data_IF_755632054967
#
_entry.id   IF_755632054967
#
_cell.length_a   1.000
_cell.length_b   1.000
_cell.length_c   1.000
_cell.angle_alpha   90.00
_cell.angle_beta   90.00
_cell.angle_gamma   90.00
#
_symmetry.space_group_name_H-M   'P 1'
#
loop_
_entity.id
_entity.type
_entity.pdbx_description
1 polymer ?
#
# COMPACT_ATOMS: atom_id res chain seq x y z
N UNK A 1 27.11 -29.97 13.97
CA UNK A 1 27.66 -28.61 13.76
C UNK A 1 28.10 -28.67 12.12
N UNK A 2 27.14 -28.44 11.01
CA UNK A 2 26.84 -28.25 9.61
C UNK A 2 27.71 -27.46 8.90
N UNK A 3 28.72 -27.73 7.86
CA UNK A 3 29.75 -27.10 7.36
C UNK A 3 29.07 -25.83 6.66
N UNK A 4 29.56 -24.49 6.37
CA UNK A 4 28.94 -23.66 4.96
C UNK A 4 29.12 -23.95 3.61
N UNK A 5 28.42 -24.25 2.95
CA UNK A 5 29.19 -25.08 1.37
C UNK A 5 29.52 -23.36 0.61
N UNK A 6 30.81 -23.11 0.80
CA UNK A 6 30.59 -21.52 0.24
C UNK A 6 30.94 -22.14 -1.68
N UNK A 7 29.23 -22.12 -2.47
CA UNK A 7 29.71 -21.57 -3.68
C UNK A 7 30.89 -20.81 -4.53
N UNK A 8 31.91 -21.25 -5.14
CA UNK A 8 32.97 -20.99 -5.80
C UNK A 8 32.48 -20.70 -7.05
N UNK A 9 32.21 -19.83 -7.64
CA UNK A 9 31.61 -19.37 -9.60
C UNK A 9 33.18 -19.52 -9.44
N UNK A 10 33.20 -20.48 -10.32
CA UNK A 10 34.96 -20.69 -11.19
C UNK A 10 34.34 -20.23 -12.79
N UNK A 11 34.54 -18.80 -12.72
CA UNK A 11 35.05 -18.16 -13.75
C UNK A 11 35.56 -18.55 -15.34
N UNK A 12 36.16 -19.79 -14.88
CA UNK A 12 36.98 -20.47 -16.14
C UNK A 12 36.42 -20.77 -17.25
N UNK A 13 35.11 -21.10 -17.34
CA UNK A 13 34.49 -21.62 -18.10
C UNK A 13 33.70 -20.51 -19.57
N UNK A 14 34.10 -19.45 -19.20
CA UNK A 14 33.98 -18.74 -19.83
C UNK A 14 34.39 -17.76 -21.40
N UNK A 15 34.16 -18.26 -22.38
CA UNK A 15 34.49 -17.60 -23.83
C UNK A 15 35.43 -16.27 -23.82
N UNK A 16 36.90 -16.23 -24.04
CA UNK A 16 37.06 -14.80 -24.37
C UNK A 16 36.46 -13.07 -24.65
N UNK A 17 35.22 -13.84 -25.69
CA UNK A 17 33.88 -13.29 -26.01
C UNK A 17 33.06 -12.59 -24.86
N UNK A 18 32.46 -13.04 -24.29
CA UNK A 18 32.21 -13.23 -23.25
C UNK A 18 32.50 -11.88 -21.82
N UNK A 19 34.03 -12.00 -21.74
CA UNK A 19 34.74 -11.22 -20.93
C UNK A 19 34.51 -10.29 -21.55
N UNK A 20 34.66 -9.74 -22.40
CA UNK A 20 35.25 -8.10 -23.03
C UNK A 20 33.76 -7.70 -22.92
N UNK A 21 32.41 -8.61 -22.60
CA UNK A 21 30.81 -7.80 -22.60
C UNK A 21 30.71 -7.55 -21.13
N UNK A 22 31.22 -8.00 -20.14
CA UNK A 22 31.01 -7.86 -18.75
C UNK A 22 31.97 -6.82 -18.30
N UNK A 23 32.91 -6.21 -19.05
CA UNK A 23 33.78 -5.32 -18.38
C UNK A 23 33.56 -3.40 -19.36
N UNK A 24 33.00 -3.90 -20.14
CA UNK A 24 32.35 -2.68 -21.06
C UNK A 24 31.04 -2.24 -19.94
N UNK A 25 30.40 -3.20 -19.50
CA UNK A 25 28.75 -3.11 -18.73
C UNK A 25 29.03 -2.54 -17.78
N UNK A 26 30.60 -2.54 -17.27
CA UNK A 26 30.98 -1.66 -15.60
C UNK A 26 31.42 -0.79 -15.66
N UNK A 27 32.00 -0.45 -16.53
CA UNK A 27 32.17 0.91 -17.17
C UNK A 27 31.36 1.60 -17.52
N UNK A 28 30.20 1.28 -18.26
CA UNK A 28 28.84 2.08 -18.41
C UNK A 28 27.94 2.65 -16.67
N UNK A 29 28.14 1.47 -16.11
CA UNK A 29 27.18 1.84 -15.39
C UNK A 29 27.93 2.94 -14.00
N UNK A 30 29.74 2.82 -13.78
CA UNK A 30 30.22 3.74 -12.75
C UNK A 30 30.01 4.78 -13.89
N UNK A 31 30.23 5.46 -15.35
CA UNK A 31 30.16 6.45 -16.00
C UNK A 31 29.26 7.17 -15.47
N UNK A 32 27.77 6.69 -15.64
CA UNK A 32 26.53 7.33 -15.68
C UNK A 32 26.03 8.10 -13.62
N UNK A 33 26.96 7.35 -13.04
CA UNK A 33 26.75 7.59 -11.47
C UNK A 33 27.36 9.06 -10.79
N UNK A 34 28.62 9.56 -12.24
CA UNK A 34 29.58 10.68 -12.19
C UNK A 34 28.63 11.82 -12.58
N UNK A 35 27.98 12.05 -13.75
CA UNK A 35 27.19 12.95 -14.03
C UNK A 35 25.85 13.18 -13.29
N UNK A 36 25.24 12.35 -12.66
CA UNK A 36 24.00 12.46 -11.76
C UNK A 36 24.54 13.56 -10.78
N UNK A 37 25.73 13.41 -10.22
CA UNK A 37 26.10 14.53 -8.62
C UNK A 37 26.04 15.97 -9.24
N UNK A 38 26.45 16.29 -10.48
CA UNK A 38 26.84 17.35 -10.88
C UNK A 38 25.79 18.28 -11.29
N UNK A 39 24.68 17.89 -11.55
CA UNK A 39 23.29 18.60 -11.53
C UNK A 39 22.81 19.22 -10.22
N UNK A 40 22.61 18.65 -9.60
CA UNK A 40 22.19 19.26 -8.75
C UNK A 40 22.58 20.67 -7.65
N UNK A 41 23.86 21.01 -7.92
CA UNK A 41 24.62 21.99 -7.58
C UNK A 41 24.22 23.36 -8.09
N UNK A 42 23.62 23.57 -8.85
CA UNK A 42 23.19 24.84 -9.42
C UNK A 42 21.94 25.05 -9.63
N UNK A 43 21.17 25.09 -8.75
CA UNK A 43 19.74 25.28 -8.71
C UNK A 43 19.16 25.81 -7.04
N UNK A 44 20.16 26.06 -6.20
CA UNK A 44 20.01 26.81 -5.24
C UNK A 44 20.60 28.56 -4.70
N UNK A 45 20.83 29.19 -5.72
CA UNK A 45 21.09 30.57 -5.45
C UNK A 45 20.27 31.41 -6.64
N UNK A 46 18.98 31.56 -6.55
CA UNK A 46 17.85 32.80 -6.28
C UNK A 46 16.68 32.99 -6.13
N UNK A 47 16.61 33.32 -4.67
CA UNK A 47 15.49 34.11 -4.05
C UNK A 47 15.92 34.06 -2.89
N UNK A 48 16.65 35.74 -2.96
CA UNK A 48 16.49 36.11 -1.45
C UNK A 48 16.52 37.63 -2.09
N UNK A 49 14.98 38.05 -2.03
CA UNK A 49 15.11 39.57 -1.28
C UNK A 49 13.50 39.82 -1.82
N UNK A 50 12.90 39.82 -0.74
CA UNK A 50 11.69 40.92 -0.39
C UNK A 50 10.84 40.82 1.09
N UNK A 51 11.80 41.69 2.06
CA UNK A 51 11.34 41.79 3.06
C UNK A 51 10.20 43.11 3.33
N UNK A 52 9.06 42.57 3.24
CA UNK A 52 7.95 43.82 3.60
C UNK A 52 7.28 43.33 4.90
N UNK A 53 7.07 43.64 5.83
CA UNK A 53 6.74 43.97 7.34
C UNK A 53 5.40 44.38 7.30
N UNK A 54 4.58 43.70 7.33
CA UNK A 54 3.21 44.36 8.06
C UNK A 54 2.91 43.11 9.31
N UNK A 55 3.26 44.11 10.33
CA UNK A 55 2.57 43.92 12.06
C UNK A 55 1.08 43.74 11.24
N UNK A 56 0.41 42.63 11.77
CA UNK A 56 -1.40 42.74 12.78
C UNK A 56 -1.46 41.70 13.16
N UNK A 57 -1.20 42.20 15.07
CA UNK A 57 -2.11 41.47 15.82
C UNK A 57 -3.31 40.96 15.66
N UNK A 58 -3.33 40.20 15.05
CA UNK A 58 -5.03 39.36 15.76
C UNK A 58 -5.19 38.02 15.83
N UNK A 59 -5.30 37.89 17.24
CA UNK A 59 -5.89 36.60 18.00
C UNK A 59 -5.84 35.30 17.62
N UNK A 60 -4.89 34.89 18.30
CA UNK A 60 -4.11 33.69 18.31
C UNK A 60 -5.10 32.70 18.98
N UNK A 61 -6.61 32.67 19.38
CA UNK A 61 -7.52 32.57 20.57
C UNK A 61 -8.84 31.53 20.03
N UNK A 62 -8.69 31.20 18.37
CA UNK A 62 -9.97 30.23 17.68
C UNK A 62 -9.64 29.02 16.77
N UNK A 63 -8.13 28.94 16.36
CA UNK A 63 -7.83 27.83 15.96
C UNK A 63 -7.39 26.10 16.65
N UNK A 64 -7.70 26.20 17.97
CA UNK A 64 -7.77 25.38 18.38
C UNK A 64 -9.12 24.20 18.89
N UNK A 65 -9.89 24.58 18.37
CA UNK A 65 -11.08 24.00 18.53
C UNK A 65 -11.74 23.08 16.95
N UNK A 66 -11.34 22.17 17.01
CA UNK A 66 -11.54 21.14 15.88
C UNK A 66 -10.61 20.09 15.47
N UNK A 67 -9.98 19.83 15.82
CA UNK A 67 -9.50 18.22 15.44
C UNK A 67 -10.77 17.42 16.16
N UNK A 68 -11.41 16.50 15.81
CA UNK A 68 -11.94 15.57 16.33
C UNK A 68 -10.51 14.83 16.61
N UNK A 69 -10.61 14.82 18.01
CA UNK A 69 -10.13 13.76 18.68
C UNK A 69 -10.26 12.34 18.39
N UNK A 70 -9.20 11.58 17.87
CA UNK A 70 -9.45 9.77 17.43
C UNK A 70 -9.35 9.55 18.01
N UNK A 71 -11.04 9.31 18.92
CA UNK A 71 -11.50 8.56 19.61
C UNK A 71 -11.07 7.35 19.71
N UNK A 72 -10.62 6.34 20.69
CA UNK A 72 -9.87 5.30 20.59
C UNK A 72 -11.48 4.39 20.79
N UNK A 73 -11.80 4.44 19.43
CA UNK A 73 -13.20 3.69 19.33
C UNK A 73 -12.96 2.36 19.66
N UNK A 74 -13.63 1.96 21.17
CA UNK A 74 -14.11 0.71 21.42
C UNK A 74 -14.78 0.15 20.09
N UNK A 75 -14.30 -1.26 19.99
CA UNK A 75 -15.27 -1.67 18.38
C UNK A 75 -16.22 -2.45 19.07
N UNK A 76 -17.28 -2.52 18.67
CA UNK A 76 -18.95 -2.20 18.71
C UNK A 76 -19.11 -3.85 18.80
N UNK A 77 -18.02 -4.39 18.11
CA UNK A 77 -18.18 -6.00 18.04
C UNK A 77 -16.83 -6.80 17.56
N UNK A 78 -16.56 -7.60 18.12
CA UNK A 78 -15.66 -8.49 17.34
C UNK A 78 -16.05 -9.85 17.34
N UNK A 79 -15.17 -10.50 16.20
CA UNK A 79 -15.53 -11.74 16.08
C UNK A 79 -14.03 -12.54 14.82
N UNK A 80 -14.01 -13.54 14.81
CA UNK A 80 -13.32 -14.02 13.92
C UNK A 80 -13.73 -14.53 12.38
N UNK A 81 -13.12 -14.49 11.62
CA UNK A 81 -13.56 -14.32 9.66
C UNK A 81 -12.50 -15.19 8.88
N UNK A 82 -13.00 -15.63 7.95
CA UNK A 82 -11.89 -15.90 7.07
C UNK A 82 -11.75 -14.90 5.61
N UNK A 83 -10.68 -14.69 5.56
CA UNK A 83 -10.11 -13.32 4.72
C UNK A 83 -9.97 -13.92 3.66
N UNK A 84 -10.26 -13.45 2.20
CA UNK A 84 -9.30 -13.56 0.80
C UNK A 84 -9.44 -11.91 0.20
N UNK A 85 -8.94 -12.23 -1.30
CA UNK A 85 -8.36 -11.00 -1.61
C UNK A 85 -9.31 -11.09 -2.76
N UNK A 86 -9.36 -9.90 -3.35
CA UNK A 86 -9.47 -9.80 -4.67
C UNK A 86 -9.13 -8.75 -5.34
N UNK A 87 -9.47 -8.13 -6.88
CA UNK A 87 -9.06 -7.23 -7.56
C UNK A 87 -10.06 -7.29 -8.28
N UNK A 88 -10.05 -5.66 -9.40
CA UNK A 88 -10.53 -5.40 -10.61
C UNK A 88 -10.61 -5.88 -11.89
N UNK A 89 -10.18 -7.32 -11.87
CA UNK A 89 -9.87 -8.51 -12.67
C UNK A 89 -11.35 -9.09 -12.94
N UNK A 90 -11.89 -9.12 -14.48
CA UNK A 90 -12.74 -9.20 -14.75
C UNK A 90 -13.24 -10.55 -14.83
N UNK A 91 -12.66 -11.84 -14.52
CA UNK A 91 -12.72 -12.87 -13.75
C UNK A 91 -13.11 -13.50 -12.23
N UNK A 92 -12.74 -12.04 -11.44
CA UNK A 92 -13.10 -12.03 -10.07
C UNK A 92 -14.45 -11.17 -9.98
N UNK A 93 -15.13 -10.21 -10.97
CA UNK A 93 -15.64 -9.05 -10.66
C UNK A 93 -17.11 -9.70 -11.60
N UNK A 94 -17.87 -8.66 -11.42
CA UNK A 94 -19.17 -9.06 -12.67
C UNK A 94 -18.49 -7.82 -13.50
N UNK A 95 -19.48 -7.30 -14.57
CA UNK A 95 -18.80 -6.33 -15.63
C UNK A 95 -18.60 -5.24 -15.05
N UNK A 96 -18.87 -4.72 -14.21
CA UNK A 96 -18.09 -3.08 -13.79
C UNK A 96 -16.77 -3.21 -12.86
N UNK A 97 -15.89 -4.01 -13.01
CA UNK A 97 -14.86 -4.43 -12.13
C UNK A 97 -13.98 -3.08 -11.09
N UNK A 98 -14.72 -2.25 -11.56
CA UNK A 98 -13.99 -0.75 -10.66
C UNK A 98 -14.93 0.21 -9.93
N UNK A 99 -16.39 -0.40 -9.83
CA UNK A 99 -17.54 -0.15 -9.36
C UNK A 99 -18.01 -0.73 -8.47
N UNK A 100 -17.92 -1.28 -7.48
CA UNK A 100 -18.37 -1.96 -5.91
C UNK A 100 -19.84 -1.43 -5.97
N UNK A 101 -20.31 -2.74 -5.48
CA UNK A 101 -21.87 -3.10 -4.85
C UNK A 101 -22.88 -1.83 -4.16
N UNK A 102 -21.93 -0.89 -3.50
CA UNK A 102 -23.22 -0.01 -3.40
C UNK A 102 -22.58 1.09 -3.89
N UNK A 103 -21.77 1.32 -5.30
CA UNK A 103 -21.85 2.36 -6.15
C UNK A 103 -20.49 3.20 -5.91
N UNK A 104 -19.51 3.25 -5.19
CA UNK A 104 -18.26 4.05 -5.36
C UNK A 104 -17.34 3.62 -6.33
N UNK A 105 -16.52 3.86 -6.24
CA UNK A 105 -15.30 3.63 -6.93
C UNK A 105 -14.08 2.68 -5.97
N UNK A 106 -13.43 1.46 -6.33
CA UNK A 106 -13.00 0.42 -5.31
C UNK A 106 -11.73 1.44 -5.23
N UNK A 107 -10.81 1.43 -4.00
CA UNK A 107 -9.72 1.53 -2.89
C UNK A 107 -9.40 1.19 -2.33
N UNK A 108 -8.31 1.21 -1.78
CA UNK A 108 -6.97 0.74 -0.89
C UNK A 108 -8.04 1.37 0.59
N UNK A 109 -8.35 -0.11 1.29
CA UNK A 109 -9.38 0.46 2.09
C UNK A 109 -10.88 -0.47 1.72
N UNK A 110 -11.24 -0.40 0.29
CA UNK A 110 -12.68 -1.26 0.41
C UNK A 110 -12.59 -2.45 0.68
N UNK A 111 -13.78 -3.09 1.20
CA UNK A 111 -14.03 -4.98 1.74
C UNK A 111 -15.35 -4.77 1.65
N UNK A 112 -15.53 -6.25 0.84
CA UNK A 112 -16.30 -6.94 0.61
C UNK A 112 -17.11 -7.67 1.61
N UNK A 113 -18.40 -7.38 1.77
CA UNK A 113 -18.60 -8.36 3.04
C UNK A 113 -20.35 -8.55 3.20
N UNK A 114 -20.81 -9.44 2.88
CA UNK A 114 -22.40 -9.58 2.89
C UNK A 114 -23.47 -9.67 4.20
N UNK A 115 -23.06 -9.49 5.14
CA UNK A 115 -23.60 -9.15 6.77
C UNK A 115 -23.11 -8.18 7.26
N UNK A 116 -22.64 -7.39 6.54
CA UNK A 116 -22.20 -5.93 7.41
C UNK A 116 -22.73 -4.76 6.23
N UNK A 117 -23.85 -3.66 6.84
CA UNK A 117 -24.21 -3.08 6.00
C UNK A 117 -23.27 -2.16 5.67
N UNK A 118 -23.45 -1.62 4.14
CA UNK A 118 -22.74 -0.42 3.63
C UNK A 118 -22.25 0.66 4.80
N UNK A 119 -21.20 1.08 4.24
CA UNK A 119 -20.68 2.10 5.24
C UNK A 119 -20.17 1.94 6.64
N UNK A 120 -19.73 0.02 7.20
CA UNK A 120 -19.62 -0.30 8.25
C UNK A 120 -18.06 -0.30 8.32
N UNK A 121 -17.37 0.78 9.12
CA UNK A 121 -15.86 0.45 9.33
C UNK A 121 -15.60 -0.60 9.98
N UNK A 122 -14.63 -1.54 9.58
CA UNK A 122 -13.82 -2.55 10.31
C UNK A 122 -12.39 -2.53 10.01
N UNK A 123 -11.64 -2.97 11.28
CA UNK A 123 -9.83 -3.80 11.51
C UNK A 123 -9.39 -4.60 11.47
N UNK A 124 -8.94 -4.83 10.96
CA UNK A 124 -8.16 -6.43 10.81
C UNK A 124 -6.89 -6.12 11.47
N UNK A 125 -6.97 -6.45 12.58
CA UNK A 125 -5.29 -5.53 13.65
C UNK A 125 -4.11 -6.76 13.28
N UNK A 126 -4.70 -7.91 13.60
CA UNK A 126 -3.30 -9.06 13.10
C UNK A 126 -2.85 -9.13 11.84
N UNK A 127 -3.63 -8.15 10.49
CA UNK A 127 -3.09 -8.55 9.40
C UNK A 127 -2.32 -7.12 9.04
N UNK A 128 -3.29 -6.00 9.73
CA UNK A 128 -3.19 -4.69 8.84
C UNK A 128 -2.99 -3.43 9.77
N UNK A 129 -2.69 -3.47 11.22
CA UNK A 129 -3.00 -2.93 12.09
C UNK A 129 -4.38 -2.17 12.60
N UNK A 130 -3.70 -0.48 12.70
CA UNK A 130 -4.98 0.64 12.64
C UNK A 130 -5.42 0.60 11.49
N UNK A 131 -5.73 0.27 10.70
CA UNK A 131 -5.57 0.50 9.32
C UNK A 131 -7.05 0.39 9.18
N UNK A 132 -8.24 1.35 8.62
CA UNK A 132 -9.33 0.97 8.43
C UNK A 132 -9.92 0.49 7.59
N UNK A 133 -11.03 -0.76 7.64
CA UNK A 133 -11.33 -0.52 5.62
C UNK A 133 -13.08 -0.44 5.85
N UNK A 134 -13.41 -0.11 4.82
CA UNK A 134 -14.82 0.55 4.38
C UNK A 134 -15.94 -0.64 3.93
N UNK A 135 -17.41 -1.34 4.35
CA UNK A 135 -17.77 -2.35 3.69
C UNK A 135 -18.07 -1.15 2.48
N UNK A 136 -18.16 -1.45 1.36
CA UNK A 136 -18.47 -0.99 -0.08
C UNK A 136 -18.95 -1.89 -0.55
N UNK A 137 -18.74 -3.28 -1.23
CA UNK A 137 -18.54 -4.58 -1.68
C UNK A 137 -19.47 -5.47 -1.30
N UNK A 138 -19.81 -6.72 -2.19
CA UNK A 138 -20.39 -7.77 -1.58
C UNK A 138 -19.83 -8.73 -2.59
N UNK A 139 -19.39 -9.87 -1.61
CA UNK A 139 -19.31 -11.12 -2.29
C UNK A 139 -20.28 -12.20 -2.80
N UNK A 140 -19.89 -12.92 -3.86
CA UNK A 140 -21.43 -13.85 -4.11
C UNK A 140 -21.80 -14.25 -3.26
N UNK A 141 -23.58 -14.88 -3.64
CA UNK A 141 -24.69 -14.13 -2.61
C UNK A 141 -24.52 -16.10 -1.98
N UNK A 142 -23.03 -16.48 -2.34
CA UNK A 142 -22.74 -18.46 -1.64
C UNK A 142 -22.37 -18.12 -1.01
N UNK A 143 -21.25 -17.11 -0.60
CA UNK A 143 -20.49 -16.65 1.01
C UNK A 143 -21.48 -16.14 1.77
N UNK A 144 -20.94 -17.11 3.04
CA UNK A 144 -22.52 -16.73 3.95
C UNK A 144 -21.64 -15.74 4.70
N UNK A 145 -21.77 -15.22 5.95
CA UNK A 145 -21.25 -14.04 6.84
C UNK A 145 -20.25 -14.14 7.65
N UNK A 146 -19.41 -15.56 7.18
CA UNK A 146 -18.45 -15.54 7.96
C UNK A 146 -16.68 -15.62 7.22
N UNK A 147 -16.90 -14.78 5.75
CA UNK A 147 -16.22 -14.37 5.43
C UNK A 147 -16.25 -12.86 4.82
N UNK A 148 -15.32 -12.22 4.53
CA UNK A 148 -14.80 -10.79 4.30
C UNK A 148 -13.36 -11.22 2.70
N UNK A 149 -13.75 -10.27 1.57
CA UNK A 149 -12.95 -9.83 0.77
C UNK A 149 -12.50 -8.68 1.24
N UNK A 150 -11.20 -8.55 0.75
CA UNK A 150 -10.02 -6.90 0.78
C UNK A 150 -9.80 -7.13 -0.24
N UNK A 151 -10.18 -5.97 -1.31
CA UNK A 151 -9.62 -5.44 -2.19
C UNK A 151 -8.12 -4.92 -2.34
N UNK A 152 -7.20 -5.61 -3.66
CA UNK A 152 -5.88 -5.25 -3.92
C UNK A 152 -6.10 -4.02 -4.78
N UNK A 153 -5.14 -3.52 -5.27
CA UNK A 153 -5.06 -2.81 -6.90
C UNK A 153 -3.89 -3.62 -7.51
N UNK A 154 -3.20 -4.98 -7.19
CA UNK A 154 -2.15 -5.60 -7.61
C UNK A 154 -2.54 -7.19 -7.90
N UNK A 155 -2.72 -7.78 -8.88
CA UNK A 155 -3.11 -9.53 -8.30
C UNK A 155 -2.04 -9.79 -7.83
N UNK A 156 -0.74 -9.18 -7.90
CA UNK A 156 0.28 -10.12 -7.14
C UNK A 156 0.17 -10.43 -5.37
N UNK A 157 -0.37 -8.76 -5.26
CA UNK A 157 -0.81 -8.75 -3.41
C UNK A 157 -1.84 -10.02 -3.24
N UNK A 158 -2.77 -9.66 -3.87
CA UNK A 158 -4.14 -10.31 -3.46
C UNK A 158 -3.63 -11.98 -3.56
N UNK A 159 -3.13 -12.32 -4.66
CA UNK A 159 -2.43 -13.89 -4.47
C UNK A 159 -1.85 -14.16 -3.48
N UNK A 160 -0.47 -13.46 -3.25
CA UNK A 160 0.46 -13.83 -1.77
C UNK A 160 -0.32 -13.52 -0.42
N UNK A 161 -1.26 -12.26 -0.54
CA UNK A 161 -2.62 -12.44 0.92
C UNK A 161 -3.25 -13.87 0.90
N UNK A 162 -3.70 -14.83 -0.29
CA UNK A 162 -4.16 -15.53 -0.31
C UNK A 162 -5.33 -15.93 0.66
N UNK A 163 -5.58 -16.91 1.37
CA UNK A 163 -6.75 -17.22 2.39
C UNK A 163 -6.09 -17.34 3.69
N UNK A 164 -6.72 -16.35 4.52
CA UNK A 164 -6.53 -16.27 6.07
C UNK A 164 -7.56 -16.33 7.35
N UNK A 165 -7.25 -16.34 8.23
CA UNK A 165 -8.48 -16.75 8.99
C UNK A 165 -7.63 -15.74 10.35
N UNK A 166 -8.41 -14.52 10.82
CA UNK A 166 -8.31 -13.28 11.78
C UNK A 166 -9.33 -13.11 12.39
N UNK A 167 -9.04 -12.08 13.27
CA UNK A 167 -9.94 -11.13 13.98
C UNK A 167 -10.63 -9.63 13.20
N UNK A 168 -12.00 -9.76 13.56
CA UNK A 168 -12.16 -8.54 12.76
C UNK A 168 -13.31 -7.79 14.19
N UNK A 169 -12.50 -6.30 13.75
CA UNK A 169 -12.99 -5.61 14.81
C UNK A 169 -14.15 -4.23 14.42
N UNK A 170 -15.63 -4.61 14.29
CA UNK A 170 -16.39 -3.50 13.61
C UNK A 170 -16.51 -2.32 14.51
N UNK A 171 -16.38 -1.24 14.01
CA UNK A 171 -16.08 0.26 14.74
C UNK A 171 -17.49 0.66 15.16
#
# INVERSE_FOLDING_TARGET
MKKPLFFTFSLAHLSPLERVGWGTLLILVMGFNVFATQVEAQASEESQEASVAVETEADQSVAQEFLPEIEDRKPRRVYKSTLTAYTSRVEETDSSPFITANGSHVHIGTIAANCLAFGTKVQLPELFGDQVFVVEDRLHPRKGCGQLDVWFPEYNQAIQFGKKYSTVYVL
#
